data_IF_813115014057
#
_entry.id   IF_813115014057
#
_cell.length_a   1.000
_cell.length_b   1.000
_cell.length_c   1.000
_cell.angle_alpha   90.00
_cell.angle_beta   90.00
_cell.angle_gamma   90.00
#
_symmetry.space_group_name_H-M   'P 1'
#
loop_
_entity.id
_entity.type
_entity.pdbx_description
1 polymer ?
#
# COMPACT_ATOMS: atom_id res chain seq x y z
N UNK A 1 -14.27 0.72 7.40
CA UNK A 1 -12.81 -0.08 7.72
C UNK A 1 -13.81 -1.57 8.79
N UNK A 2 -14.72 -0.91 9.70
CA UNK A 2 -15.95 -2.11 10.47
C UNK A 2 -16.30 -3.11 9.36
N UNK A 3 -17.22 -2.48 8.57
CA UNK A 3 -17.37 -2.98 7.67
C UNK A 3 -17.30 -4.36 6.72
N UNK A 4 -16.04 -4.10 6.72
CA UNK A 4 -14.92 -4.61 5.92
C UNK A 4 -13.93 -6.06 7.14
N UNK A 5 -14.06 -5.22 8.54
CA UNK A 5 -13.72 -6.61 9.30
C UNK A 5 -14.54 -8.24 9.51
N UNK A 6 -15.60 -7.50 9.04
CA UNK A 6 -16.62 -8.39 9.03
C UNK A 6 -16.89 -9.08 8.12
N UNK A 7 -16.01 -9.23 6.65
CA UNK A 7 -16.40 -9.85 5.78
C UNK A 7 -15.21 -10.08 4.94
N UNK A 8 -13.94 -10.16 5.52
CA UNK A 8 -12.36 -10.10 5.27
C UNK A 8 -12.12 -11.35 6.50
N UNK A 9 -12.44 -11.74 6.55
CA UNK A 9 -12.60 -12.90 7.96
C UNK A 9 -10.98 -13.96 7.82
N UNK A 10 -10.38 -14.00 6.95
CA UNK A 10 -9.00 -14.97 6.55
C UNK A 10 -8.16 -13.76 6.11
N UNK A 11 -7.02 -14.05 6.24
CA UNK A 11 -5.78 -12.86 6.13
C UNK A 11 -5.40 -12.79 4.46
N UNK A 12 -5.87 -13.52 3.69
CA UNK A 12 -6.05 -13.57 2.17
C UNK A 12 -6.96 -12.31 1.67
N UNK A 13 -8.10 -12.24 2.14
CA UNK A 13 -9.43 -11.37 1.71
C UNK A 13 -8.66 -9.86 2.51
N UNK A 14 -8.31 -9.73 3.09
CA UNK A 14 -7.52 -8.33 3.76
C UNK A 14 -6.83 -7.89 3.11
N UNK A 15 -5.73 -8.81 2.32
CA UNK A 15 -4.75 -8.11 1.51
C UNK A 15 -5.63 -8.42 0.36
N UNK A 16 -6.24 -8.70 -0.14
CA UNK A 16 -7.06 -8.58 -1.23
C UNK A 16 -7.65 -6.82 -1.55
N UNK A 17 -8.29 -7.07 -0.22
CA UNK A 17 -9.15 -5.25 -0.06
C UNK A 17 -7.47 -4.04 -0.19
N UNK A 18 -6.70 -4.50 0.84
CA UNK A 18 -5.57 -3.40 0.50
C UNK A 18 -5.11 -3.13 -0.65
N UNK A 19 -4.95 -4.51 -1.45
CA UNK A 19 -4.43 -4.79 -2.79
C UNK A 19 -4.87 -3.51 -3.61
N UNK A 20 -6.49 -4.04 -3.56
CA UNK A 20 -7.95 -3.18 -4.16
C UNK A 20 -6.93 -1.77 -3.99
N UNK A 21 -7.60 -1.37 -2.25
CA UNK A 21 -7.23 -0.08 -2.19
C UNK A 21 -6.27 1.11 -2.87
N UNK A 22 -5.15 0.28 -2.19
CA UNK A 22 -3.61 0.60 -2.82
C UNK A 22 -3.95 1.06 -4.53
N UNK A 23 -4.35 0.03 -5.44
CA UNK A 23 -4.54 0.34 -6.94
C UNK A 23 -5.40 1.58 -6.91
N UNK A 24 -6.46 1.47 -6.10
CA UNK A 24 -7.17 2.58 -6.39
C UNK A 24 -6.58 3.86 -6.31
N UNK A 25 -5.55 3.98 -5.30
CA UNK A 25 -4.87 5.35 -4.93
C UNK A 25 -3.96 5.82 -6.00
N UNK A 26 -2.96 4.71 -6.46
CA UNK A 26 -2.06 4.78 -7.31
C UNK A 26 -2.71 4.77 -8.96
N UNK A 27 -3.60 4.55 -9.17
CA UNK A 27 -3.80 4.59 -10.86
C UNK A 27 -5.46 5.65 -10.48
N UNK A 28 -5.19 6.73 -9.70
CA UNK A 28 -6.40 7.53 -9.43
C UNK A 28 -6.26 8.88 -10.53
N UNK A 29 -5.25 8.86 -11.24
CA UNK A 29 -4.91 9.62 -12.35
C UNK A 29 -5.26 8.26 -13.52
N UNK A 30 -6.35 8.90 -14.33
CA UNK A 30 -6.73 7.73 -15.47
C UNK A 30 -5.71 7.96 -16.49
N UNK A 31 -4.86 9.21 -16.28
CA UNK A 31 -4.05 9.07 -17.63
C UNK A 31 -2.89 8.04 -18.01
N UNK A 32 -2.60 7.22 -18.57
CA UNK A 32 -2.27 5.93 -18.73
C UNK A 32 -0.52 6.20 -18.73
N UNK A 33 -0.28 7.03 -18.12
CA UNK A 33 1.26 7.59 -17.79
C UNK A 33 2.21 6.75 -16.34
N UNK A 34 2.69 5.85 -16.62
CA UNK A 34 3.26 5.23 -15.70
C UNK A 34 2.91 5.28 -13.90
N UNK A 35 1.82 4.35 -13.74
CA UNK A 35 1.41 4.42 -12.37
C UNK A 35 2.44 3.33 -12.06
N UNK A 36 3.24 3.56 -10.98
CA UNK A 36 4.30 2.63 -10.49
C UNK A 36 3.94 1.09 -10.40
N UNK A 37 4.86 0.22 -9.78
CA UNK A 37 4.28 -1.08 -9.26
C UNK A 37 4.83 -0.75 -8.07
N UNK A 38 4.06 -0.47 -7.02
CA UNK A 38 4.36 -0.50 -5.61
C UNK A 38 4.86 -1.95 -5.12
N UNK A 39 5.66 -1.86 -4.18
CA UNK A 39 5.86 -3.32 -3.64
C UNK A 39 5.16 -3.97 -2.53
N UNK A 40 4.15 -5.09 -2.66
CA UNK A 40 3.63 -5.40 -1.72
C UNK A 40 4.49 -6.84 -0.82
N UNK A 41 4.92 -6.94 0.62
CA UNK A 41 5.44 -7.75 1.10
C UNK A 41 4.81 -8.15 2.65
N UNK A 42 4.02 -9.19 2.57
CA UNK A 42 3.77 -9.72 4.12
C UNK A 42 4.73 -10.90 4.28
N UNK A 43 4.97 -10.37 5.48
CA UNK A 43 6.23 -11.46 6.52
C UNK A 43 5.72 -11.50 7.71
N UNK A 44 5.93 -12.35 8.41
CA UNK A 44 5.41 -12.85 9.95
C UNK A 44 4.60 -11.49 10.89
N UNK A 45 3.09 -11.51 10.02
CA UNK A 45 2.43 -9.86 10.41
C UNK A 45 2.19 -9.52 10.09
N UNK A 46 3.78 -8.60 9.64
CA UNK A 46 4.07 -7.48 9.39
C UNK A 46 4.13 -6.99 7.46
N UNK A 47 3.68 -6.48 7.47
CA UNK A 47 3.01 -5.48 5.92
C UNK A 47 3.40 -4.33 5.49
N UNK A 48 4.29 -5.08 4.48
CA UNK A 48 5.13 -3.43 3.74
C UNK A 48 4.67 -3.23 2.93
N UNK A 49 4.62 -1.88 2.27
CA UNK A 49 4.33 -1.22 1.01
C UNK A 49 5.15 -0.44 0.78
N UNK A 50 5.93 -0.53 -0.55
CA UNK A 50 6.74 0.27 -0.74
C UNK A 50 7.17 0.78 -2.05
N UNK A 51 7.40 2.16 -2.48
CA UNK A 51 7.28 2.78 -3.27
C UNK A 51 8.70 3.01 -4.00
N UNK A 52 9.02 4.12 -5.04
CA UNK A 52 10.13 4.39 -5.28
C UNK A 52 10.30 5.99 -4.75
N UNK A 53 11.18 6.94 -4.60
CA UNK A 53 10.83 7.94 -3.93
C UNK A 53 11.03 8.75 -5.02
N UNK A 54 11.18 9.09 -6.26
CA UNK A 54 10.97 9.82 -7.53
C UNK A 54 9.63 9.62 -7.74
N UNK A 55 8.74 8.85 -7.55
CA UNK A 55 7.34 8.49 -7.61
C UNK A 55 6.47 8.90 -6.86
N UNK A 56 7.08 8.95 -5.26
CA UNK A 56 6.36 9.67 -4.15
C UNK A 56 6.87 11.35 -4.44
N UNK A 57 7.52 11.88 -4.84
CA UNK A 57 7.76 13.16 -5.38
C UNK A 57 7.46 13.46 -6.19
N UNK A 58 6.83 12.73 -7.32
CA UNK A 58 6.06 13.13 -9.23
C UNK A 58 4.51 13.07 -8.79
N UNK A 59 3.97 12.28 -7.62
CA UNK A 59 3.06 12.06 -7.28
C UNK A 59 2.55 11.96 -6.18
N UNK A 60 2.57 13.31 -5.18
CA UNK A 60 2.40 13.86 -4.12
C UNK A 60 1.10 13.58 -3.45
N UNK A 61 0.32 13.87 -3.79
CA UNK A 61 -1.16 13.28 -3.48
C UNK A 61 -1.63 11.65 -3.55
N UNK A 62 -0.90 10.84 -4.24
CA UNK A 62 -0.74 9.65 -4.16
C UNK A 62 -0.44 9.11 -3.33
N UNK A 63 1.06 9.57 -3.29
CA UNK A 63 2.14 9.27 -1.65
C UNK A 63 1.35 9.45 -0.41
N UNK A 64 0.96 10.93 -0.35
CA UNK A 64 -0.41 11.33 0.95
C UNK A 64 -1.10 10.21 0.91
N UNK A 65 -1.93 9.41 -0.13
CA UNK A 65 -2.80 8.67 0.76
C UNK A 65 -2.31 7.25 0.64
N UNK A 66 -1.46 7.25 0.06
CA UNK A 66 -0.65 5.67 0.83
C UNK A 66 -0.41 6.04 2.07
N UNK A 67 0.13 7.00 2.62
CA UNK A 67 0.43 7.24 4.15
C UNK A 67 -0.68 7.25 4.83
N UNK A 68 -1.60 7.90 4.17
CA UNK A 68 -3.11 7.88 4.84
C UNK A 68 -3.82 6.24 5.17
N UNK A 69 -3.46 5.62 3.99
CA UNK A 69 -3.95 4.13 4.32
C UNK A 69 -3.48 3.44 5.84
N UNK A 70 -1.53 3.65 4.90
CA UNK A 70 -1.00 2.71 5.91
C UNK A 70 -1.37 2.96 7.37
N UNK A 71 -1.53 4.05 8.15
CA UNK A 71 -1.90 4.75 9.44
C UNK A 71 -3.48 3.62 9.34
N UNK A 72 -4.35 3.82 8.42
CA UNK A 72 -6.08 3.86 8.70
C UNK A 72 -5.77 2.16 8.93
N UNK A 73 -4.87 0.98 8.15
CA UNK A 73 -4.68 0.33 8.79
C UNK A 73 -3.76 -0.50 10.17
N UNK A 74 -2.97 0.41 9.70
CA UNK A 74 -2.32 0.18 11.12
C UNK A 74 -3.29 0.44 12.40
N UNK A 75 -4.31 1.33 12.60
CA UNK A 75 -4.95 1.71 13.67
C UNK A 75 -6.17 0.60 13.75
N UNK A 76 -6.60 0.23 12.90
CA UNK A 76 -7.24 -1.00 12.56
C UNK A 76 -7.17 -2.41 13.00
N UNK A 77 -5.54 -2.43 13.21
CA UNK A 77 -5.36 -3.61 14.49
C UNK A 77 -5.35 -4.74 13.09
N UNK A 78 -6.09 -4.68 11.89
CA UNK A 78 -5.86 -6.13 11.00
C UNK A 78 -4.68 -6.83 10.75
N UNK A 79 -3.87 -5.71 11.01
CA UNK A 79 -2.37 -6.71 10.96
C UNK A 79 -1.17 -6.57 12.36
N UNK A 80 -0.74 -7.25 12.98
CA UNK A 80 0.50 -6.53 13.79
C UNK A 80 0.96 -5.50 12.95
N UNK A 81 1.40 -5.39 11.95
CA UNK A 81 2.31 -3.74 11.91
C UNK A 81 2.12 -3.59 9.90
N UNK A 82 1.98 -2.45 9.96
CA UNK A 82 1.66 -1.94 8.67
C UNK A 82 3.00 -0.99 8.03
N UNK A 83 3.69 -1.12 7.48
CA UNK A 83 4.88 -0.11 7.30
C UNK A 83 4.66 0.28 5.83
N UNK A 84 4.98 1.75 5.68
CA UNK A 84 5.05 2.07 4.25
C UNK A 84 6.20 3.53 4.16
N UNK A 85 6.79 2.41 3.54
CA UNK A 85 8.13 3.51 3.01
C UNK A 85 8.45 4.04 1.61
N UNK A 86 9.57 4.64 1.79
CA UNK A 86 9.94 4.95 0.35
C UNK A 86 11.58 4.88 0.14
N UNK A 87 11.75 4.29 -1.45
CA UNK A 87 12.73 3.44 -1.69
C UNK A 87 13.87 4.56 -2.43
N UNK A 88 15.05 4.35 -2.62
CA UNK A 88 15.74 5.00 -4.09
C UNK A 88 16.16 3.81 -4.76
N UNK A 89 16.10 4.67 -6.35
CA UNK A 89 15.72 3.54 -7.28
C UNK A 89 16.90 3.19 -7.57
N UNK A 90 16.68 1.55 -7.36
CA UNK A 90 17.97 0.59 -7.42
C UNK A 90 17.43 -0.49 -6.30
N UNK A 91 16.88 -0.31 -5.09
CA UNK A 91 16.65 -1.12 -4.02
C UNK A 91 15.05 -2.07 -4.57
N UNK A 92 15.00 -1.40 -5.25
CA UNK A 92 13.32 -2.49 -5.78
C UNK A 92 13.76 -3.58 -6.35
N UNK A 93 14.90 -4.19 -6.79
CA UNK A 93 15.43 -5.38 -7.68
C UNK A 93 16.30 -6.27 -7.17
N UNK A 94 16.23 -6.26 -5.77
CA UNK A 94 16.80 -7.13 -5.00
C UNK A 94 16.02 -7.88 -4.03
N UNK A 95 14.72 -8.07 -4.04
CA UNK A 95 13.93 -8.82 -3.50
C UNK A 95 13.01 -9.71 -4.06
#
# INVERSE_FOLDING_TARGET
LEALRAQADDEAGRLAVLALRVATIVHRRRDASDAPAPALSLSRGTLRLQTTREWAQRFPLAHQGLVAEARAWSQAGLFERFVYETIEPGAADAA
#
